data_IF_260036086974
#
_entry.id   IF_260036086974
#
_cell.length_a   1.000
_cell.length_b   1.000
_cell.length_c   1.000
_cell.angle_alpha   90.00
_cell.angle_beta   90.00
_cell.angle_gamma   90.00
#
_symmetry.space_group_name_H-M   'P 1'
#
loop_
_entity.id
_entity.type
_entity.pdbx_description
1 polymer ?
#
# COMPACT_ATOMS: atom_id res chain seq x y z
N UNK A 1 -15.49 -16.57 9.66
CA UNK A 1 -14.48 -17.87 9.33
C UNK A 1 -14.08 -18.71 10.49
N UNK A 2 -14.18 -20.12 9.87
CA UNK A 2 -13.51 -20.85 11.48
C UNK A 2 -12.13 -20.94 10.92
N UNK A 3 -11.38 -21.38 11.53
CA UNK A 3 -10.01 -22.64 11.16
C UNK A 3 -10.09 -23.67 10.70
N UNK A 4 -9.31 -24.03 10.16
CA UNK A 4 -9.40 -25.80 9.91
C UNK A 4 -8.77 -27.13 11.33
N UNK A 5 -10.61 -28.24 11.61
CA UNK A 5 -9.80 -28.16 12.71
C UNK A 5 -8.48 -29.41 12.14
N UNK A 6 -8.51 -29.83 11.62
CA UNK A 6 -6.98 -30.38 11.29
C UNK A 6 -5.50 -29.87 11.37
N UNK A 7 -5.98 -28.16 11.25
CA UNK A 7 -4.31 -27.76 11.75
C UNK A 7 -3.73 -28.30 12.86
N UNK A 8 -2.24 -28.36 12.38
CA UNK A 8 -1.49 -29.18 13.83
C UNK A 8 -1.17 -27.90 14.77
N UNK A 9 -1.54 -26.81 14.78
CA UNK A 9 -1.10 -26.09 15.93
C UNK A 9 -2.64 -25.23 16.38
N UNK A 10 -3.48 -24.57 15.64
CA UNK A 10 -4.56 -23.91 16.24
C UNK A 10 -6.01 -24.92 16.03
N UNK A 11 -6.03 -26.25 15.59
CA UNK A 11 -7.01 -26.95 16.20
C UNK A 11 -8.45 -26.43 15.66
N UNK A 12 -8.89 -25.93 14.86
CA UNK A 12 -9.49 -25.23 14.38
C UNK A 12 -10.45 -23.87 15.15
N UNK A 13 -9.59 -23.42 15.77
CA UNK A 13 -9.36 -22.36 16.65
C UNK A 13 -8.70 -20.96 15.56
N UNK A 14 -9.17 -19.85 15.71
CA UNK A 14 -9.05 -18.34 15.51
C UNK A 14 -8.88 -17.63 16.44
N UNK A 15 -7.57 -16.70 16.90
CA UNK A 15 -7.39 -15.54 17.45
C UNK A 15 -8.57 -14.47 17.02
N UNK A 16 -9.39 -13.38 18.00
CA UNK A 16 -10.12 -12.69 17.62
C UNK A 16 -9.62 -11.83 16.50
N UNK A 17 -8.54 -11.42 15.98
CA UNK A 17 -8.41 -10.96 14.83
C UNK A 17 -8.83 -11.39 13.80
N UNK A 18 -8.28 -12.94 13.86
CA UNK A 18 -8.63 -13.91 12.86
C UNK A 18 -10.01 -14.09 12.07
N UNK A 19 -11.11 -13.79 13.03
CA UNK A 19 -12.15 -14.60 13.01
C UNK A 19 -13.16 -12.94 12.60
N UNK A 20 -12.31 -12.00 12.28
CA UNK A 20 -12.76 -10.63 11.95
C UNK A 20 -11.83 -10.64 10.58
N UNK A 21 -10.64 -10.79 10.24
CA UNK A 21 -9.68 -10.50 9.12
C UNK A 21 -10.72 -9.92 7.52
N UNK A 22 -11.87 -11.13 7.65
CA UNK A 22 -12.34 -10.89 6.28
C UNK A 22 -13.25 -9.72 6.40
N UNK A 23 -13.53 -8.78 7.28
CA UNK A 23 -13.94 -7.40 7.42
C UNK A 23 -13.47 -6.53 6.73
N UNK A 24 -11.92 -6.39 6.56
CA UNK A 24 -11.32 -5.88 6.20
C UNK A 24 -11.59 -5.55 5.03
N UNK A 25 -11.96 -5.83 4.32
CA UNK A 25 -12.24 -6.28 2.55
C UNK A 25 -13.49 -4.87 1.97
N UNK A 26 -14.03 -4.99 3.59
CA UNK A 26 -15.25 -3.69 3.15
C UNK A 26 -14.90 -2.36 4.31
N UNK A 27 -14.02 -2.80 4.85
CA UNK A 27 -13.85 -1.30 5.68
C UNK A 27 -14.15 -0.28 4.86
N UNK A 28 -14.53 0.91 5.19
CA UNK A 28 -14.87 1.82 4.37
C UNK A 28 -13.56 3.06 4.27
N UNK A 29 -12.90 2.39 4.86
CA UNK A 29 -11.26 3.05 5.08
C UNK A 29 -10.70 2.49 3.99
N UNK A 30 -10.98 1.25 3.54
CA UNK A 30 -10.42 0.45 2.17
C UNK A 30 -9.63 1.04 1.44
N UNK A 31 -8.36 1.56 0.71
CA UNK A 31 -7.59 1.77 0.04
C UNK A 31 -7.70 1.28 -1.69
N UNK A 32 -8.76 1.61 -2.36
CA UNK A 32 -9.34 0.80 -3.61
C UNK A 32 -8.30 1.60 -5.17
N UNK A 33 -8.28 2.49 -4.82
CA UNK A 33 -7.51 3.06 -6.38
C UNK A 33 -6.26 4.06 -5.67
N UNK A 34 -5.19 3.95 -6.44
CA UNK A 34 -3.67 4.62 -6.45
C UNK A 34 -4.22 6.11 -5.73
N UNK A 35 -3.63 7.01 -4.85
CA UNK A 35 -3.39 7.90 -4.33
C UNK A 35 -2.12 8.56 -4.32
N UNK A 36 -2.31 9.83 -5.04
CA UNK A 36 -1.18 10.59 -5.16
C UNK A 36 -1.05 12.01 -4.46
N UNK A 37 -0.22 12.56 -3.81
CA UNK A 37 0.19 13.95 -3.33
C UNK A 37 0.10 14.98 -4.86
N UNK A 38 -1.03 15.69 -4.35
CA UNK A 38 -0.56 17.03 -6.00
C UNK A 38 -1.23 18.24 -5.35
N UNK A 39 -0.48 19.06 -6.13
CA UNK A 39 -0.87 20.59 -6.04
C UNK A 39 -2.39 21.21 -6.56
N UNK A 40 -2.42 22.23 -7.05
CA UNK A 40 -3.99 22.68 -7.46
C UNK A 40 -3.63 22.79 -8.93
N UNK A 41 -2.11 22.47 -9.36
CA UNK A 41 -2.06 22.27 -10.98
C UNK A 41 -2.17 20.63 -11.08
N UNK A 42 -2.21 20.09 -10.57
CA UNK A 42 -2.18 18.27 -10.89
C UNK A 42 -0.88 17.94 -10.48
N UNK A 43 0.49 18.68 -10.01
CA UNK A 43 1.73 18.37 -10.03
C UNK A 43 1.62 17.14 -8.81
N UNK A 44 2.84 16.64 -8.90
CA UNK A 44 3.23 15.93 -7.32
C UNK A 44 3.86 17.14 -6.26
N UNK A 45 3.17 17.33 -5.47
CA UNK A 45 3.58 18.10 -4.01
C UNK A 45 3.74 17.54 -2.79
N UNK A 46 4.99 17.00 -2.19
CA UNK A 46 5.13 16.57 -0.85
C UNK A 46 3.88 17.62 -0.12
N UNK A 47 3.55 18.77 -0.27
CA UNK A 47 2.77 19.33 0.91
C UNK A 47 1.01 19.01 0.40
N UNK A 48 1.16 18.60 -0.82
CA UNK A 48 -0.05 18.09 -1.40
C UNK A 48 -0.95 17.41 -1.07
N UNK A 49 -2.43 17.61 -1.09
CA UNK A 49 -3.63 16.40 -0.56
C UNK A 49 -3.54 15.58 -1.29
N UNK A 50 -3.98 14.35 -1.14
CA UNK A 50 -4.20 13.28 -1.89
C UNK A 50 -5.34 13.18 -3.02
N UNK A 51 -5.12 12.68 -3.81
CA UNK A 51 -6.08 12.63 -4.84
C UNK A 51 -5.98 11.11 -6.04
N UNK A 52 -7.14 10.75 -6.03
CA UNK A 52 -6.84 9.48 -7.20
C UNK A 52 -6.80 9.68 -8.16
N UNK A 53 -6.08 8.79 -8.71
CA UNK A 53 -4.67 8.61 -9.97
C UNK A 53 -5.07 7.68 -10.49
N UNK A 54 -4.60 7.83 -11.99
CA UNK A 54 -4.60 6.08 -12.85
C UNK A 54 -3.41 5.17 -11.93
N UNK A 55 -3.36 3.83 -12.21
CA UNK A 55 -2.10 3.10 -12.18
C UNK A 55 -1.41 3.45 -12.37
N UNK A 56 -0.96 3.87 -14.17
CA UNK A 56 0.02 4.51 -14.78
C UNK A 56 0.76 5.73 -14.11
N UNK A 57 -0.66 6.82 -14.05
CA UNK A 57 -0.02 7.95 -13.17
C UNK A 57 1.44 7.78 -12.14
N UNK A 58 0.36 6.69 -11.24
CA UNK A 58 1.43 6.53 -9.81
C UNK A 58 2.58 5.85 -10.10
N UNK A 59 2.75 5.00 -11.03
CA UNK A 59 3.82 4.14 -11.54
C UNK A 59 5.14 5.27 -12.09
N UNK A 60 4.53 6.23 -13.33
CA UNK A 60 4.99 6.88 -13.96
C UNK A 60 6.12 7.75 -12.39
N UNK A 61 5.16 8.28 -11.71
CA UNK A 61 5.72 9.30 -10.57
C UNK A 61 6.82 8.71 -9.84
N UNK A 62 6.31 7.25 -9.38
CA UNK A 62 6.85 6.45 -8.71
C UNK A 62 8.31 6.38 -9.25
N UNK A 63 9.05 6.12 -10.43
CA UNK A 63 9.99 5.73 -11.64
C UNK A 63 10.59 6.91 -11.49
N UNK A 64 9.70 8.21 -11.81
CA UNK A 64 11.01 9.66 -11.44
C UNK A 64 11.61 9.49 -10.42
N UNK A 65 10.84 9.67 -9.14
CA UNK A 65 11.24 9.85 -8.00
C UNK A 65 12.18 8.79 -7.67
N UNK A 66 12.07 7.28 -8.06
CA UNK A 66 13.20 6.05 -7.59
C UNK A 66 14.82 6.72 -8.40
N UNK A 67 14.36 6.97 -9.99
CA UNK A 67 15.58 7.13 -10.57
C UNK A 67 16.21 8.88 -10.33
N UNK A 68 15.52 9.63 -9.51
CA UNK A 68 16.22 10.45 -9.14
C UNK A 68 17.03 10.05 -7.85
N UNK A 69 16.70 9.58 -6.54
CA UNK A 69 17.44 9.41 -5.90
C UNK A 69 18.74 8.18 -6.41
N UNK A 70 17.94 7.24 -7.00
CA UNK A 70 19.11 6.43 -7.54
C UNK A 70 20.34 6.61 -8.37
N UNK A 71 20.09 7.61 -8.79
CA UNK A 71 21.03 8.76 -9.63
C UNK A 71 22.06 9.54 -8.79
N UNK A 72 21.32 9.97 -7.95
CA UNK A 72 22.15 10.51 -6.72
C UNK A 72 23.04 9.54 -5.83
N UNK A 73 22.75 8.81 -5.38
CA UNK A 73 22.88 7.88 -3.99
C UNK A 73 23.55 5.95 -4.61
N UNK A 74 22.81 6.11 -5.88
CA UNK A 74 23.52 4.67 -6.37
C UNK A 74 22.12 3.39 -5.87
N UNK A 75 22.69 2.55 -5.22
CA UNK A 75 21.66 1.35 -4.61
C UNK A 75 21.71 1.60 -3.26
N UNK A 76 22.47 2.34 -3.01
CA UNK A 76 22.44 2.68 -1.13
C UNK A 76 21.27 3.71 -1.03
N UNK A 77 20.80 4.34 -2.17
CA UNK A 77 19.80 5.35 -1.75
C UNK A 77 18.47 4.86 -1.54
N UNK A 78 18.20 3.25 -1.83
CA UNK A 78 16.67 2.75 -1.89
C UNK A 78 16.87 1.91 -0.84
N UNK A 79 16.12 1.52 0.03
CA UNK A 79 15.46 0.79 0.62
C UNK A 79 14.31 -0.30 0.71
N UNK A 80 13.70 -1.34 0.91
CA UNK A 80 12.73 -1.98 0.76
C UNK A 80 12.46 -2.59 1.97
N UNK A 81 11.02 -2.30 2.49
CA UNK A 81 10.54 -3.04 3.82
C UNK A 81 9.15 -3.41 3.35
N UNK A 82 9.34 -4.92 3.68
CA UNK A 82 7.91 -5.64 3.48
C UNK A 82 7.77 -6.33 4.70
#
# INVERSE_FOLDING_TARGET
TKGDPAAPVNRGLNCIKGYFNAKIMYGEDRLVMPLLRMNEKGEFDKKGKFQQVSWQRAFDEMEKQFKKAYNELGVTGIGIFG
#
